data_IF_890673042191
#
_entry.id   IF_890673042191
#
_cell.length_a   1.000
_cell.length_b   1.000
_cell.length_c   1.000
_cell.angle_alpha   90.00
_cell.angle_beta   90.00
_cell.angle_gamma   90.00
#
_symmetry.space_group_name_H-M   'P 1'
#
loop_
_entity.id
_entity.type
_entity.pdbx_description
1 polymer ?
#
# COMPACT_ATOMS: atom_id res chain seq x y z
N UNK A 1 -8.90 9.52 -4.77
CA UNK A 1 -7.86 8.98 -5.30
C UNK A 1 -7.23 8.47 -4.12
N UNK A 2 -6.79 7.08 -4.62
CA UNK A 2 -5.28 6.61 -3.70
C UNK A 2 -3.91 7.09 -3.74
N UNK A 3 -3.69 6.69 -2.45
CA UNK A 3 -2.19 7.79 -1.35
C UNK A 3 -1.60 7.19 -2.63
N UNK A 4 -1.13 6.12 -2.70
CA UNK A 4 0.33 5.21 -3.15
C UNK A 4 0.17 6.02 -4.97
N UNK A 5 -0.72 5.56 -5.82
CA UNK A 5 -0.80 5.79 -6.91
C UNK A 5 -0.65 7.49 -7.36
N UNK A 6 -1.29 8.39 -6.11
CA UNK A 6 -1.48 10.33 -6.38
C UNK A 6 -0.08 9.65 -6.38
N UNK A 7 0.82 9.55 -4.88
CA UNK A 7 2.28 9.99 -4.43
C UNK A 7 3.39 9.26 -5.69
N UNK A 8 3.19 8.44 -6.00
CA UNK A 8 3.75 7.98 -7.62
C UNK A 8 3.70 8.59 -8.60
N UNK A 9 2.58 9.01 -9.03
CA UNK A 9 2.38 9.73 -10.30
C UNK A 9 3.04 11.51 -10.23
N UNK A 10 3.06 11.55 -9.18
CA UNK A 10 3.34 13.31 -8.53
C UNK A 10 5.12 13.40 -8.24
N UNK A 11 5.44 11.94 -7.65
CA UNK A 11 6.52 11.67 -7.46
C UNK A 11 7.51 11.78 -9.00
N UNK A 12 7.13 10.87 -9.81
CA UNK A 12 7.80 10.54 -11.24
C UNK A 12 7.41 11.67 -12.51
N UNK A 13 6.23 12.78 -12.03
CA UNK A 13 6.41 13.92 -12.52
C UNK A 13 6.79 15.49 -12.02
N UNK A 14 7.43 15.40 -11.14
CA UNK A 14 8.19 16.31 -9.91
C UNK A 14 7.35 17.59 -9.58
N UNK A 15 6.15 17.02 -9.64
CA UNK A 15 4.75 18.12 -9.13
C UNK A 15 5.33 18.11 -7.05
N UNK A 16 4.49 19.39 -6.72
CA UNK A 16 4.63 19.25 -5.78
C UNK A 16 3.56 18.04 -5.02
N UNK A 17 4.12 17.96 -4.01
CA UNK A 17 3.47 16.62 -2.63
C UNK A 17 2.76 17.59 -1.53
N UNK A 18 1.29 17.45 -1.11
CA UNK A 18 1.03 18.27 0.07
C UNK A 18 0.25 17.11 0.83
N UNK A 19 0.25 16.87 2.01
CA UNK A 19 -0.26 15.42 2.21
C UNK A 19 -0.82 15.80 3.72
N UNK A 20 -1.74 15.65 4.69
CA UNK A 20 -1.79 15.29 5.55
C UNK A 20 -0.78 14.67 6.35
N UNK A 21 -0.73 14.62 8.41
CA UNK A 21 0.95 14.59 8.66
C UNK A 21 1.21 13.18 8.40
N UNK A 22 0.07 11.96 7.60
CA UNK A 22 0.80 10.48 7.36
C UNK A 22 1.08 9.93 8.50
N UNK A 23 1.02 10.34 9.77
CA UNK A 23 0.89 9.32 10.90
C UNK A 23 0.45 7.95 11.44
N UNK A 24 -0.60 8.06 10.40
CA UNK A 24 -1.42 6.54 10.69
C UNK A 24 -0.97 5.04 10.02
N UNK A 25 -1.09 4.22 10.47
CA UNK A 25 -0.75 2.92 9.56
C UNK A 25 -1.48 1.90 9.06
N UNK A 26 -1.03 1.53 7.89
CA UNK A 26 -1.87 0.32 7.25
C UNK A 26 -1.24 -0.43 7.05
N UNK A 27 -2.27 -1.76 6.62
CA UNK A 27 -1.55 -3.04 6.37
C UNK A 27 -1.99 -3.03 5.03
N UNK A 28 -0.83 -2.24 3.79
CA UNK A 28 -0.61 -2.82 2.47
C UNK A 28 -0.87 -4.16 2.20
N UNK A 29 -0.87 -4.42 1.23
CA UNK A 29 -1.03 -5.72 0.97
C UNK A 29 -0.63 -5.58 -0.95
N UNK A 30 0.30 -6.09 -1.60
CA UNK A 30 0.31 -6.33 -2.91
C UNK A 30 -0.49 -6.94 -4.02
N UNK A 31 -0.46 -6.64 -5.18
CA UNK A 31 -1.40 -7.17 -5.67
C UNK A 31 -1.31 -8.50 -6.41
N UNK A 32 -0.25 -9.41 -6.91
CA UNK A 32 0.33 -10.68 -6.85
C UNK A 32 -0.43 -11.29 -5.73
N UNK A 33 -0.08 -10.84 -3.93
CA UNK A 33 -0.40 -11.54 -3.09
C UNK A 33 -2.19 -11.45 -3.08
N UNK A 34 -2.84 -10.71 -3.19
CA UNK A 34 -4.39 -10.83 -3.60
C UNK A 34 -4.65 -11.70 -4.00
N UNK A 35 -4.35 -11.71 -5.62
CA UNK A 35 -4.63 -12.77 -6.51
C UNK A 35 -4.24 -14.79 -6.26
N UNK A 36 -3.19 -14.44 -5.69
CA UNK A 36 -2.70 -15.90 -5.08
C UNK A 36 -3.74 -16.18 -4.01
N UNK A 37 -4.05 -15.85 -3.12
CA UNK A 37 -5.45 -15.51 -2.18
C UNK A 37 -6.75 -15.59 -2.55
N UNK A 38 -7.25 -14.89 -3.75
CA UNK A 38 -8.25 -15.47 -4.61
C UNK A 38 -8.24 -17.15 -4.67
N UNK A 39 -7.01 -17.33 -5.76
CA UNK A 39 -7.13 -18.10 -6.62
C UNK A 39 -7.04 -19.59 -5.40
N UNK A 40 -6.46 -19.40 -4.36
CA UNK A 40 -6.20 -20.15 -3.37
C UNK A 40 -7.81 -20.37 -2.47
N UNK A 41 -8.38 -19.49 -2.57
CA UNK A 41 -9.60 -19.42 -1.80
C UNK A 41 -10.68 -20.66 -3.35
N UNK A 42 -10.96 -19.81 -4.78
CA UNK A 42 -11.29 -20.31 -5.39
C UNK A 42 -11.40 -21.97 -5.67
N UNK A 43 -9.94 -22.12 -5.94
CA UNK A 43 -9.26 -23.76 -6.40
C UNK A 43 -10.24 -24.85 -5.32
N UNK A 44 -9.62 -24.17 -3.96
CA UNK A 44 -10.03 -25.37 -3.12
C UNK A 44 -11.86 -24.82 -2.02
N UNK A 45 -12.31 -24.23 -3.41
CA UNK A 45 -13.96 -23.83 -2.83
C UNK A 45 -14.19 -24.04 -0.85
N UNK A 46 -12.95 -22.54 -0.69
CA UNK A 46 -13.65 -22.56 0.57
C UNK A 46 -14.82 -21.54 0.60
N UNK A 47 -15.44 -21.37 1.76
CA UNK A 47 -16.57 -20.31 1.75
C UNK A 47 -16.59 -19.79 3.13
N UNK A 48 -17.32 -18.88 2.83
CA UNK A 48 -16.96 -17.42 3.96
C UNK A 48 -16.57 -15.96 3.53
N UNK A 49 -16.29 -15.62 4.75
CA UNK A 49 -15.97 -13.83 4.53
C UNK A 49 -14.22 -14.50 5.17
N UNK A 50 -13.13 -13.67 4.35
CA UNK A 50 -11.77 -13.70 4.52
C UNK A 50 -11.26 -12.20 4.21
N UNK A 51 -10.43 -11.75 5.02
CA UNK A 51 -9.93 -10.18 4.94
C UNK A 51 -8.72 -10.58 4.15
N UNK A 52 -7.91 -9.47 3.38
CA UNK A 52 -6.92 -9.80 3.03
C UNK A 52 -6.38 -8.21 3.55
N UNK A 53 -5.20 -8.22 3.40
CA UNK A 53 -4.50 -7.28 4.15
C UNK A 53 -3.20 -8.24 4.41
N UNK A 54 -2.14 -6.65 4.34
CA UNK A 54 -0.67 -7.42 5.24
C UNK A 54 -0.71 -7.66 5.81
N UNK A 55 0.94 -8.22 6.48
CA UNK A 55 0.99 -8.93 7.60
C UNK A 55 1.42 -7.54 8.72
N UNK A 56 1.60 -7.01 8.40
CA UNK A 56 2.67 -5.81 9.20
C UNK A 56 2.74 -4.72 8.83
N UNK A 57 1.48 -4.04 9.36
CA UNK A 57 1.14 -2.72 9.48
C UNK A 57 2.41 -1.56 9.26
N UNK A 58 2.16 -0.75 8.36
CA UNK A 58 3.27 0.06 8.28
C UNK A 58 3.00 2.07 8.90
N UNK A 59 4.00 2.17 8.94
CA UNK A 59 3.43 3.97 9.40
C UNK A 59 3.22 4.57 7.51
N UNK A 60 2.30 5.48 7.42
CA UNK A 60 2.01 5.53 5.86
C UNK A 60 2.99 6.92 5.56
N UNK A 61 3.30 8.06 6.49
CA UNK A 61 4.55 8.56 6.47
C UNK A 61 5.63 7.90 5.96
N UNK A 62 6.33 6.79 6.32
CA UNK A 62 7.30 5.99 5.81
C UNK A 62 7.43 5.34 4.28
N UNK A 63 5.75 4.76 4.01
CA UNK A 63 6.20 4.77 2.64
C UNK A 63 5.89 5.74 1.51
N UNK A 64 5.49 7.01 2.21
CA UNK A 64 5.44 7.97 1.18
C UNK A 64 7.02 8.41 1.29
N UNK A 65 7.66 8.65 1.77
CA UNK A 65 9.24 8.65 2.00
C UNK A 65 10.00 7.78 1.12
N UNK A 66 9.91 6.56 1.39
CA UNK A 66 10.37 5.60 0.62
C UNK A 66 9.95 5.32 -0.92
N UNK A 67 8.73 5.66 -1.23
CA UNK A 67 8.75 5.86 -2.91
C UNK A 67 9.07 7.09 -3.23
N UNK A 68 9.19 8.41 -2.44
CA UNK A 68 9.91 9.57 -2.95
C UNK A 68 11.65 9.10 -2.93
N UNK A 69 12.01 8.16 -2.24
CA UNK A 69 13.55 7.67 -2.26
C UNK A 69 13.80 6.82 -3.60
N UNK A 70 13.03 6.15 -3.48
CA UNK A 70 13.18 5.17 -5.12
C UNK A 70 12.83 5.96 -5.99
N UNK A 71 12.30 7.20 -6.33
CA UNK A 71 12.30 7.96 -7.74
C UNK A 71 12.83 8.48 -7.47
N UNK A 72 13.91 9.07 -6.47
CA UNK A 72 14.71 10.02 -6.33
C UNK A 72 14.22 11.48 -6.39
N UNK A 73 12.49 11.67 -5.69
CA UNK A 73 12.37 13.04 -5.83
C UNK A 73 12.81 14.13 -5.29
N UNK A 74 12.87 15.22 -5.25
CA UNK A 74 14.22 16.15 -5.26
C UNK A 74 13.59 17.17 -4.32
N UNK A 75 11.83 17.64 -4.82
CA UNK A 75 11.13 18.27 -3.67
C UNK A 75 10.81 17.96 -2.70
N UNK A 76 10.53 18.69 -1.49
CA UNK A 76 10.36 18.31 -0.62
C UNK A 76 8.65 18.12 -0.44
N UNK A 77 7.90 17.34 0.42
CA UNK A 77 6.75 16.54 0.74
C UNK A 77 6.24 17.24 1.99
N UNK A 78 5.50 18.05 1.60
CA UNK A 78 4.40 18.95 3.00
C UNK A 78 3.63 18.18 3.58
N UNK A 79 3.78 18.21 4.59
CA UNK A 79 2.62 17.27 5.31
C UNK A 79 1.50 18.25 6.25
N UNK A 80 0.85 19.52 5.43
CA UNK A 80 0.45 20.82 5.88
C UNK A 80 -1.27 20.60 5.89
N UNK A 81 -1.53 19.54 5.31
CA UNK A 81 -2.90 19.49 5.58
C UNK A 81 -3.66 18.83 6.35
N UNK A 82 -4.87 19.13 6.97
CA UNK A 82 -5.01 18.55 8.46
C UNK A 82 -6.30 16.87 7.84
N UNK A 83 -5.82 16.51 8.57
CA UNK A 83 -7.07 15.20 8.45
C UNK A 83 -8.47 15.44 7.79
N UNK A 84 -9.19 14.80 7.20
CA UNK A 84 -10.74 14.76 7.12
C UNK A 84 -11.13 14.40 8.02
N UNK A 85 -12.44 14.90 8.43
CA UNK A 85 -13.29 15.09 9.17
C UNK A 85 -13.59 13.44 8.88
N UNK A 86 -13.94 12.79 10.54
CA UNK A 86 -14.14 11.31 10.50
C UNK A 86 -13.29 10.45 10.06
N UNK A 87 -12.24 10.89 9.82
CA UNK A 87 -10.58 10.22 9.36
C UNK A 87 -10.32 8.85 10.22
N UNK A 88 -10.42 7.53 9.41
CA UNK A 88 -10.45 6.37 10.56
C UNK A 88 -8.73 6.13 10.53
N UNK A 89 -7.82 6.51 11.68
CA UNK A 89 -6.72 7.09 11.76
C UNK A 89 -5.64 5.39 11.32
N UNK A 90 -6.39 4.53 12.03
CA UNK A 90 -5.48 3.07 11.85
C UNK A 90 -6.32 2.14 10.81
N UNK A 91 -5.62 1.59 10.51
CA UNK A 91 -6.50 0.80 9.20
C UNK A 91 -5.68 -0.25 8.97
N UNK A 92 -5.46 -1.50 10.34
CA UNK A 92 -4.95 -2.29 10.02
C UNK A 92 -5.78 -3.73 10.40
N UNK A 93 -5.49 -4.72 9.57
CA UNK A 93 -6.50 -5.66 9.32
C UNK A 93 -5.73 -6.88 9.87
N UNK A 94 -6.68 -8.21 10.13
CA UNK A 94 -6.51 -9.69 10.72
C UNK A 94 -6.27 -10.28 9.38
N UNK A 95 -4.93 -11.20 8.95
CA UNK A 95 -5.11 -12.14 7.69
C UNK A 95 -5.12 -13.58 8.40
N UNK A 96 -5.10 -13.98 9.78
CA UNK A 96 -4.88 -15.29 10.23
C UNK A 96 -6.00 -16.29 9.58
N UNK A 97 -6.93 -16.20 9.38
CA UNK A 97 -7.92 -17.03 8.68
C UNK A 97 -7.41 -17.28 7.07
N UNK A 98 -7.03 -16.81 6.84
CA UNK A 98 -6.95 -16.78 5.14
C UNK A 98 -5.43 -17.65 5.37
N UNK A 99 -4.21 -17.20 6.38
CA UNK A 99 -2.64 -18.08 6.52
C UNK A 99 -3.20 -19.28 6.86
N UNK A 100 -4.62 -19.27 8.08
CA UNK A 100 -4.56 -21.41 7.95
C UNK A 100 -5.00 -21.92 7.17
N UNK A 101 -5.85 -21.04 5.62
CA UNK A 101 -5.45 -22.00 4.71
C UNK A 101 -4.46 -22.46 3.88
N UNK A 102 -2.99 -22.00 4.09
CA UNK A 102 -2.07 -21.87 3.16
C UNK A 102 -1.96 -20.44 2.68
N UNK A 103 -2.48 -19.79 2.72
CA UNK A 103 -2.03 -18.27 1.90
C UNK A 103 -0.69 -17.97 2.95
N UNK A 104 0.45 -16.88 2.00
CA UNK A 104 1.35 -16.34 3.12
C UNK A 104 1.25 -14.99 1.93
N UNK A 105 2.26 -13.87 2.63
CA UNK A 105 2.22 -12.88 1.79
C UNK A 105 4.02 -13.08 1.68
N UNK A 106 3.98 -13.09 0.34
CA UNK A 106 5.27 -13.67 -0.27
C UNK A 106 5.98 -12.18 -0.70
N UNK A 107 5.40 -11.05 -0.53
CA UNK A 107 6.02 -9.73 -1.58
C UNK A 107 6.11 -8.82 -0.44
N UNK A 108 6.92 -8.15 0.39
CA UNK A 108 6.89 -7.47 1.44
C UNK A 108 6.59 -6.08 0.65
N UNK A 109 6.71 -4.42 1.81
CA UNK A 109 5.98 -3.36 1.25
C UNK A 109 7.22 -3.18 0.41
N UNK A 110 8.10 -3.17 0.42
CA UNK A 110 9.28 -2.43 -0.21
C UNK A 110 9.57 -3.07 -1.79
N UNK A 111 9.61 -4.12 -2.27
CA UNK A 111 9.32 -5.03 -2.54
C UNK A 111 8.21 -4.74 -4.07
N UNK A 112 7.11 -4.49 -3.18
CA UNK A 112 5.75 -4.39 -3.87
C UNK A 112 5.76 -3.01 -4.29
N UNK A 113 5.99 -1.85 -3.33
CA UNK A 113 6.58 -0.53 -3.93
C UNK A 113 7.61 -0.48 -5.47
N UNK A 114 8.62 -1.10 -5.27
CA UNK A 114 9.22 -1.01 -6.57
C UNK A 114 8.74 -1.52 -7.56
N UNK A 115 7.77 -2.70 -7.46
CA UNK A 115 7.20 -3.21 -8.75
C UNK A 115 6.21 -2.08 -9.42
N UNK A 116 5.43 -1.65 -8.31
CA UNK A 116 4.40 -0.64 -8.22
C UNK A 116 5.06 0.57 -9.13
N UNK A 117 5.99 0.75 -8.95
CA UNK A 117 6.66 2.21 -9.57
C UNK A 117 6.91 2.17 -10.65
N UNK A 118 7.48 0.72 -11.04
CA UNK A 118 7.95 0.24 -12.11
C UNK A 118 7.03 0.27 -13.23
N UNK A 119 5.51 -0.05 -12.84
CA UNK A 119 4.36 -0.29 -13.53
C UNK A 119 3.84 1.34 -13.65
N UNK A 120 4.05 2.35 -13.32
CA UNK A 120 3.80 3.57 -13.30
C UNK A 120 4.87 3.97 -13.94
N UNK A 121 5.92 3.96 -14.54
CA UNK A 121 6.90 4.87 -15.15
C UNK A 121 6.63 3.79 -16.55
N UNK A 122 6.15 2.70 -16.80
CA UNK A 122 5.90 2.48 -17.94
C UNK A 122 4.55 2.81 -18.79
N UNK A 123 3.70 3.43 -17.76
CA UNK A 123 2.74 4.64 -17.87
C UNK A 123 2.84 5.88 -18.43
N UNK A 124 4.21 5.98 -18.54
CA UNK A 124 4.71 7.90 -18.93
C UNK A 124 4.96 7.95 -20.05
#
# INVERSE_FOLDING_TARGET
>A
KRLIPQVINKCLKSEEIELNPCEHFTSYLFIDDFVDGINLLIENQHEGIYNFCGSYPKRVKDIVEQIAKVVDFKLNIKYNKPYPKDFVFNLEGENDKLQRIGWKQKTDISQGLEKTIEFYKKLQ
#
